data_IF_354417442464
#
_entry.id   IF_354417442464
#
_cell.length_a   1.000
_cell.length_b   1.000
_cell.length_c   1.000
_cell.angle_alpha   90.00
_cell.angle_beta   90.00
_cell.angle_gamma   90.00
#
_symmetry.space_group_name_H-M   'P 1'
#
loop_
_entity.id
_entity.type
_entity.pdbx_description
1 polymer ?
#
# COMPACT_ATOMS: atom_id res chain seq x y z
N UNK A 1 -24.35 26.37 -13.48
CA UNK A 1 -23.93 25.38 -12.47
C UNK A 1 -22.78 25.42 -11.13
N UNK A 2 -23.07 25.12 -10.71
CA UNK A 2 -21.97 25.25 -9.68
C UNK A 2 -20.52 24.23 -9.91
N UNK A 3 -19.45 25.13 -9.83
CA UNK A 3 -17.85 24.23 -10.69
C UNK A 3 -17.74 22.79 -9.92
N UNK A 4 -17.94 22.66 -8.64
CA UNK A 4 -17.90 21.63 -7.72
C UNK A 4 -19.51 20.46 -7.27
N UNK A 5 -19.11 19.66 -7.50
CA UNK A 5 -20.69 18.77 -7.23
C UNK A 5 -20.82 19.03 -5.45
N UNK A 6 -19.82 19.05 -4.65
CA UNK A 6 -19.80 19.35 -3.29
C UNK A 6 -18.74 19.63 -2.88
N UNK A 7 -18.77 19.96 -1.38
CA UNK A 7 -17.41 20.81 -0.97
C UNK A 7 -15.91 19.80 -0.55
N UNK A 8 -16.16 18.52 -0.55
CA UNK A 8 -15.22 17.42 -1.01
C UNK A 8 -14.54 17.56 -2.18
N UNK A 9 -15.34 18.01 -3.59
CA UNK A 9 -14.78 17.86 -4.69
C UNK A 9 -14.35 19.15 -4.40
N UNK A 10 -14.35 20.48 -4.03
CA UNK A 10 -13.87 21.06 -3.67
C UNK A 10 -12.95 20.69 -3.31
N UNK A 11 -12.83 20.96 -1.90
CA UNK A 11 -11.28 20.48 -1.27
C UNK A 11 -10.25 19.68 -1.19
N UNK A 12 -10.48 18.58 -2.48
CA UNK A 12 -9.86 17.71 -3.16
C UNK A 12 -9.38 18.77 -4.84
N UNK A 13 -9.72 19.74 -5.05
CA UNK A 13 -8.84 20.60 -6.08
C UNK A 13 -8.45 21.54 -5.28
N UNK A 14 -8.20 21.62 -3.66
CA UNK A 14 -7.32 22.97 -3.16
C UNK A 14 -8.26 23.76 -3.37
N UNK A 15 -9.67 24.04 -3.86
CA UNK A 15 -10.09 25.59 -4.08
C UNK A 15 -10.48 26.25 -3.40
N UNK A 16 -9.87 27.04 -2.13
CA UNK A 16 -10.32 27.56 -1.02
C UNK A 16 -11.25 28.18 -1.23
N UNK A 17 -11.12 29.64 -2.65
CA UNK A 17 -12.25 30.19 -3.15
C UNK A 17 -13.79 29.18 -2.59
N UNK A 18 -13.82 28.15 -3.65
CA UNK A 18 -15.27 27.65 -3.57
C UNK A 18 -15.57 26.73 -2.28
N UNK A 19 -14.83 26.59 -1.80
CA UNK A 19 -15.21 26.07 -0.58
C UNK A 19 -15.80 26.73 0.57
N UNK A 20 -15.17 28.04 0.69
CA UNK A 20 -15.60 29.32 1.50
C UNK A 20 -17.03 29.60 1.11
N UNK A 21 -17.47 29.86 -0.04
CA UNK A 21 -18.40 30.19 -0.85
C UNK A 21 -19.53 29.15 -0.69
N UNK A 22 -19.36 27.16 -0.89
CA UNK A 22 -19.96 26.67 -0.39
C UNK A 22 -20.39 27.16 1.43
N UNK A 23 -19.39 26.99 2.24
CA UNK A 23 -19.80 27.37 3.79
C UNK A 23 -20.91 28.50 3.55
N UNK A 24 -20.15 29.41 3.10
CA UNK A 24 -20.96 31.03 3.03
C UNK A 24 -22.23 30.63 2.73
N UNK A 25 -22.60 29.83 1.62
CA UNK A 25 -24.24 29.69 1.40
C UNK A 25 -24.76 28.39 2.13
N UNK A 26 -24.05 27.61 2.55
CA UNK A 26 -24.43 26.63 4.28
C UNK A 26 -23.65 26.07 5.04
N UNK A 27 -23.40 26.35 5.98
CA UNK A 27 -22.26 26.38 6.51
C UNK A 27 -22.39 24.92 7.26
N UNK A 28 -23.89 24.29 7.31
CA UNK A 28 -23.51 22.42 7.30
C UNK A 28 -23.22 21.64 6.16
N UNK A 29 -22.41 22.60 5.01
CA UNK A 29 -21.78 21.54 4.09
C UNK A 29 -20.95 21.06 4.82
N UNK A 30 -20.15 21.87 5.91
CA UNK A 30 -18.29 21.25 6.39
C UNK A 30 -18.66 20.22 7.17
N UNK A 31 -20.14 19.24 7.35
CA UNK A 31 -20.27 18.60 8.22
C UNK A 31 -20.55 16.99 7.05
N UNK A 32 -20.32 17.15 5.64
CA UNK A 32 -20.59 16.61 5.06
C UNK A 32 -19.41 15.66 4.65
N UNK A 33 -19.63 14.04 4.23
CA UNK A 33 -18.72 13.41 4.00
C UNK A 33 -19.22 12.85 2.34
N UNK A 34 -18.16 12.04 1.82
CA UNK A 34 -18.67 11.24 0.15
C UNK A 34 -18.48 10.32 0.49
N UNK A 35 -19.00 9.24 -0.47
CA UNK A 35 -19.16 7.64 -0.50
C UNK A 35 -18.39 6.94 0.52
N UNK A 36 -17.09 7.34 0.60
CA UNK A 36 -16.26 6.84 1.26
C UNK A 36 -16.05 6.83 2.36
N UNK A 37 -16.98 8.24 3.27
CA UNK A 37 -17.02 8.73 4.24
C UNK A 37 -15.72 9.71 4.74
N UNK A 38 -15.14 10.41 3.88
CA UNK A 38 -14.32 11.16 3.47
C UNK A 38 -14.86 12.57 4.01
N UNK A 39 -14.27 13.09 4.71
CA UNK A 39 -14.98 14.63 4.65
C UNK A 39 -14.09 15.89 4.54
N UNK A 40 -14.41 16.66 3.78
CA UNK A 40 -13.27 17.91 3.25
C UNK A 40 -11.93 17.91 3.47
N UNK A 41 -11.76 17.98 4.86
CA UNK A 41 -10.55 17.81 5.82
C UNK A 41 -9.73 16.64 4.52
N UNK A 42 -10.24 15.28 4.91
CA UNK A 42 -9.47 14.03 4.30
C UNK A 42 -9.46 14.60 2.28
N UNK A 43 -9.92 14.88 2.05
CA UNK A 43 -9.73 15.72 -0.14
C UNK A 43 -9.12 16.22 0.34
N UNK A 44 -8.72 17.50 1.42
CA UNK A 44 -7.90 18.15 1.22
C UNK A 44 -6.41 17.76 1.38
N UNK A 45 -6.65 17.09 2.06
CA UNK A 45 -5.11 16.11 2.77
C UNK A 45 -4.57 15.27 1.17
N UNK A 46 -5.72 14.48 0.51
CA UNK A 46 -4.99 13.34 -0.44
C UNK A 46 -5.08 14.33 -1.71
N UNK A 47 -4.88 15.72 -1.94
CA UNK A 47 -4.91 16.34 -2.87
C UNK A 47 -3.75 15.72 -4.27
N UNK A 48 -4.73 15.73 -5.30
CA UNK A 48 -4.00 15.03 -6.91
C UNK A 48 -2.67 16.06 -7.07
N UNK A 49 -2.25 16.73 -6.31
CA UNK A 49 -1.34 17.98 -6.49
C UNK A 49 0.61 17.86 -6.05
N UNK A 50 1.04 16.00 -6.70
CA UNK A 50 1.61 16.25 -6.14
C UNK A 50 2.83 16.30 -4.38
N UNK A 51 2.06 16.39 -3.43
CA UNK A 51 2.00 16.10 -2.25
C UNK A 51 2.08 18.08 -1.51
N UNK A 52 1.78 18.84 -2.96
CA UNK A 52 1.18 20.65 -2.05
C UNK A 52 0.47 20.60 -1.86
N UNK A 53 -0.23 20.42 -0.49
CA UNK A 53 -1.34 20.49 0.14
C UNK A 53 -1.58 22.16 0.46
N UNK A 54 -2.88 22.51 0.21
CA UNK A 54 -3.48 24.34 0.48
C UNK A 54 -3.67 24.12 1.97
N UNK A 55 -2.65 24.66 2.75
CA UNK A 55 -2.60 24.59 4.14
C UNK A 55 -3.58 25.83 4.49
N UNK A 56 -3.73 26.68 3.78
CA UNK A 56 -4.92 27.66 4.21
C UNK A 56 -6.19 27.27 4.10
N UNK A 57 -6.71 26.63 3.47
CA UNK A 57 -7.67 25.61 3.39
C UNK A 57 -8.20 24.67 4.34
N UNK A 58 -7.26 24.16 4.80
CA UNK A 58 -6.91 22.77 5.84
C UNK A 58 -7.49 24.10 7.31
N UNK A 59 -6.60 25.33 7.34
CA UNK A 59 -7.12 25.83 8.77
C UNK A 59 -8.45 26.44 8.22
N UNK A 60 -8.74 26.79 7.12
CA UNK A 60 -9.67 27.30 7.22
C UNK A 60 -11.28 25.90 7.70
N UNK A 61 -11.09 24.89 7.07
CA UNK A 61 -11.70 23.68 7.17
C UNK A 61 -11.79 23.49 9.10
N UNK A 62 -10.73 23.49 9.12
CA UNK A 62 -10.47 22.76 11.03
C UNK A 62 -11.18 24.24 11.94
N UNK A 63 -11.33 25.35 11.33
CA UNK A 63 -11.56 26.56 12.13
C UNK A 63 -13.23 26.49 11.89
N UNK A 64 -13.68 26.09 10.91
CA UNK A 64 -15.09 26.32 10.71
C UNK A 64 -15.97 24.89 11.15
N UNK A 65 -15.16 24.30 11.37
CA UNK A 65 -15.53 23.08 12.39
C UNK A 65 -15.83 21.91 11.85
N UNK A 66 -14.85 21.33 10.92
CA UNK A 66 -14.94 20.05 10.31
C UNK A 66 -14.45 19.06 11.19
N UNK A 67 -14.86 17.90 11.08
CA UNK A 67 -14.94 16.72 12.24
C UNK A 67 -13.37 16.45 11.96
N UNK A 68 -12.34 16.43 12.71
CA UNK A 68 -10.84 16.71 12.81
C UNK A 68 -10.79 15.13 12.86
N UNK A 69 -11.48 14.52 13.60
CA UNK A 69 -11.44 12.88 13.94
C UNK A 69 -12.00 11.95 13.33
N UNK A 70 -12.87 12.41 12.11
CA UNK A 70 -13.89 11.53 11.80
C UNK A 70 -13.21 10.20 10.84
N UNK A 71 -13.73 9.05 11.02
CA UNK A 71 -13.01 8.14 10.59
C UNK A 71 -13.68 8.04 8.90
N UNK A 72 -12.74 7.19 8.06
CA UNK A 72 -13.48 7.01 6.93
C UNK A 72 -13.88 5.33 6.50
N UNK A 73 -14.84 5.51 5.20
CA UNK A 73 -14.98 3.95 5.25
C UNK A 73 -14.22 3.04 4.55
N UNK A 74 -14.01 1.47 5.02
CA UNK A 74 -13.31 0.97 3.89
C UNK A 74 -12.89 -0.25 4.52
N UNK A 75 -11.39 -1.09 3.71
CA UNK A 75 -10.88 -1.75 4.78
C UNK A 75 -9.93 -0.93 5.65
N UNK A 76 -9.55 0.06 5.42
CA UNK A 76 -8.51 0.71 5.84
C UNK A 76 -8.78 1.87 6.19
N UNK A 77 -9.88 1.92 7.23
CA UNK A 77 -10.30 3.15 7.98
C UNK A 77 -9.37 4.41 8.61
N UNK A 78 -9.31 5.34 8.09
CA UNK A 78 -8.36 6.42 8.18
C UNK A 78 -9.03 7.58 8.58
N UNK A 79 -8.09 8.45 9.83
CA UNK A 79 -8.42 9.91 9.94
C UNK A 79 -7.56 10.68 8.73
N UNK A 80 -8.23 12.03 9.11
CA UNK A 80 -7.46 13.04 8.21
C UNK A 80 -6.08 13.03 8.88
N UNK A 81 -5.91 13.22 10.38
CA UNK A 81 -4.50 13.33 10.67
C UNK A 81 -3.53 11.83 10.20
N UNK A 82 -4.51 10.59 9.48
CA UNK A 82 -3.68 10.09 9.40
C UNK A 82 -3.21 10.06 7.65
N UNK A 83 -4.25 10.34 6.60
CA UNK A 83 -3.71 10.67 5.84
C UNK A 83 -2.86 11.73 5.50
N UNK A 84 -2.99 12.66 6.46
CA UNK A 84 -1.67 14.45 6.71
C UNK A 84 -0.01 12.93 6.65
N UNK A 85 -0.11 12.45 7.64
CA UNK A 85 0.75 11.51 8.09
C UNK A 85 1.74 11.13 6.43
N UNK A 86 0.82 10.33 6.07
CA UNK A 86 1.15 9.58 4.76
C UNK A 86 1.48 10.16 3.77
N UNK A 87 1.26 11.92 3.31
CA UNK A 87 0.76 12.19 1.90
C UNK A 87 1.40 13.65 2.33
N UNK A 88 1.52 13.99 3.08
CA UNK A 88 2.03 15.29 3.30
C UNK A 88 3.77 15.40 4.10
N UNK A 89 4.62 15.81 3.56
CA UNK A 89 5.90 16.24 3.76
C UNK A 89 6.06 17.01 4.67
N UNK A 90 5.45 18.41 5.27
CA UNK A 90 5.02 19.05 5.71
C UNK A 90 5.11 18.93 7.64
N UNK A 91 5.34 18.88 8.50
CA UNK A 91 5.35 18.61 9.73
C UNK A 91 4.40 20.14 10.08
N UNK A 92 3.99 20.82 9.70
CA UNK A 92 3.56 21.72 9.89
C UNK A 92 1.91 21.48 10.18
N UNK A 93 1.61 20.70 9.11
CA UNK A 93 -0.15 20.68 8.78
C UNK A 93 -0.24 19.45 10.15
N UNK A 94 0.49 18.43 10.09
CA UNK A 94 0.31 17.73 11.34
C UNK A 94 0.79 17.99 12.34
N UNK A 95 1.13 19.22 12.78
CA UNK A 95 1.37 19.70 14.42
C UNK A 95 -0.21 20.83 14.43
N UNK A 96 -0.15 21.69 13.58
CA UNK A 96 -1.61 22.23 13.20
C UNK A 96 -2.89 21.46 13.48
N UNK A 97 -3.11 19.70 12.96
CA UNK A 97 -4.02 19.22 13.05
C UNK A 97 -3.96 18.73 14.88
N UNK A 98 -2.74 18.00 15.12
CA UNK A 98 -2.48 18.03 16.41
C UNK A 98 -3.38 18.74 17.21
N UNK A 99 -2.38 20.06 17.75
CA UNK A 99 -2.79 20.94 18.18
C UNK A 99 -4.57 21.82 18.55
N UNK A 100 -5.10 21.08 17.23
CA UNK A 100 -6.42 21.54 16.83
C UNK A 100 -7.29 19.60 17.47
N UNK A 101 -6.77 18.90 17.92
CA UNK A 101 -7.18 18.10 18.73
C UNK A 101 -7.13 16.69 17.74
N UNK A 102 -6.58 16.85 16.80
CA UNK A 102 -6.55 15.26 16.27
C UNK A 102 -5.99 14.43 16.94
N UNK A 103 -6.53 13.01 17.21
CA UNK A 103 -6.38 12.17 17.59
C UNK A 103 -5.42 11.27 17.46
N UNK A 104 -4.31 10.99 18.15
CA UNK A 104 -2.80 10.71 17.66
C UNK A 104 -3.14 9.39 17.62
N UNK A 105 -4.12 8.74 18.79
CA UNK A 105 -4.24 7.00 19.26
C UNK A 105 -5.21 6.36 18.30
N UNK A 106 -5.91 7.38 17.13
CA UNK A 106 -6.67 6.43 16.34
C UNK A 106 -5.94 5.30 15.38
N UNK A 107 -5.85 3.90 16.07
CA UNK A 107 -5.42 2.41 15.18
C UNK A 107 -6.27 2.51 14.16
N UNK A 108 -5.79 2.11 13.16
CA UNK A 108 -6.24 1.28 11.89
C UNK A 108 -6.72 0.00 12.72
N UNK A 109 -8.25 -0.29 11.73
CA UNK A 109 -8.41 -1.84 11.85
C UNK A 109 -7.76 -2.98 12.22
N UNK A 110 -6.46 -2.54 12.25
CA UNK A 110 -5.44 -3.79 12.63
C UNK A 110 -4.52 -3.46 13.63
N UNK A 111 -4.70 -2.51 14.18
CA UNK A 111 -3.99 -1.88 15.63
C UNK A 111 -2.39 -1.13 15.22
N UNK A 112 -2.44 -0.82 14.01
CA UNK A 112 -1.03 -0.04 13.26
C UNK A 112 -1.45 1.35 14.29
N UNK A 113 -0.51 1.94 14.67
CA UNK A 113 -0.23 3.28 14.71
C UNK A 113 -0.14 4.16 13.95
N UNK A 114 0.08 5.76 13.88
CA UNK A 114 -0.06 6.26 13.06
C UNK A 114 1.63 6.64 12.73
N UNK A 115 2.49 6.42 13.43
CA UNK A 115 3.95 6.32 13.36
C UNK A 115 3.94 5.56 12.31
N UNK A 116 3.33 3.81 12.41
CA UNK A 116 4.03 3.22 11.45
C UNK A 116 3.36 3.33 10.17
N UNK A 117 2.66 3.59 9.62
CA UNK A 117 2.09 3.75 8.42
C UNK A 117 2.78 4.84 7.67
N UNK A 118 4.02 5.34 7.39
CA UNK A 118 5.24 5.93 6.95
C UNK A 118 5.73 5.29 5.64
N UNK A 119 5.68 4.59 5.10
CA UNK A 119 6.02 3.31 4.30
C UNK A 119 7.31 4.36 3.44
N UNK A 120 6.82 5.56 3.29
CA UNK A 120 7.92 6.65 2.23
C UNK A 120 9.08 7.73 3.50
N UNK A 121 9.75 6.47 3.95
CA UNK A 121 10.80 7.15 4.85
C UNK A 121 11.55 8.55 4.49
N UNK A 122 11.99 8.62 3.49
CA UNK A 122 12.96 9.25 2.89
C UNK A 122 12.11 10.63 2.35
N UNK A 123 11.39 10.81 2.23
CA UNK A 123 10.38 12.32 2.43
C UNK A 123 9.34 12.81 3.81
N UNK A 124 8.99 11.77 4.31
CA UNK A 124 8.22 11.60 5.61
C UNK A 124 9.14 11.64 7.07
N UNK A 125 10.28 11.46 6.76
CA UNK A 125 11.24 11.01 8.27
C UNK A 125 10.80 12.39 9.34
N UNK A 126 10.39 13.51 9.01
CA UNK A 126 10.02 14.33 9.80
C UNK A 126 9.04 14.37 10.65
N UNK A 127 8.26 14.33 9.90
CA UNK A 127 6.71 13.58 10.33
C UNK A 127 6.14 12.53 11.12
N UNK A 128 7.31 11.45 10.78
CA UNK A 128 7.23 10.28 11.46
C UNK A 128 8.49 10.80 12.90
N UNK A 129 9.51 10.93 12.61
CA UNK A 129 10.01 11.04 13.89
C UNK A 129 8.97 12.89 14.96
N UNK A 130 8.14 13.20 14.57
CA UNK A 130 7.15 14.40 15.02
C UNK A 130 6.66 13.21 16.13
N UNK A 131 5.72 12.68 14.89
CA UNK A 131 4.54 11.50 15.91
C UNK A 131 5.32 10.72 16.74
N UNK A 132 6.38 10.02 16.48
CA UNK A 132 6.74 9.65 17.73
C UNK A 132 7.05 10.14 18.82
N UNK A 133 7.48 11.40 18.80
CA UNK A 133 7.94 12.45 19.81
C UNK A 133 6.63 12.80 20.31
N UNK A 134 5.73 12.82 19.86
CA UNK A 134 4.49 13.59 20.45
C UNK A 134 3.70 12.33 20.91
N UNK A 135 3.42 11.24 20.41
CA UNK A 135 2.85 9.66 21.09
C UNK A 135 3.58 9.12 21.95
N UNK A 136 4.85 9.23 22.06
CA UNK A 136 5.91 8.28 23.04
C UNK A 136 5.85 7.05 22.27
N UNK A 137 5.12 6.32 21.08
CA UNK A 137 5.26 5.50 20.48
C UNK A 137 6.91 5.65 19.53
N UNK A 138 7.16 4.32 19.61
CA UNK A 138 9.06 4.35 18.78
C UNK A 138 8.78 4.56 17.80
N UNK A 139 9.46 4.93 17.32
CA UNK A 139 9.98 5.02 15.82
C UNK A 139 10.01 2.98 15.45
N UNK A 140 9.70 2.48 14.31
CA UNK A 140 9.49 1.16 13.76
C UNK A 140 11.31 1.05 13.86
N UNK A 141 11.50 -0.44 13.96
CA UNK A 141 13.13 -0.60 13.60
C UNK A 141 13.13 -0.85 11.95
N UNK A 142 14.30 -0.59 12.16
CA UNK A 142 14.21 -0.27 10.58
C UNK A 142 14.28 -1.94 9.96
N UNK A 143 13.55 -2.36 8.90
CA UNK A 143 13.63 -3.18 8.23
C UNK A 143 14.84 -4.06 8.66
N UNK A 144 14.88 -5.34 8.96
CA UNK A 144 16.27 -6.21 8.95
C UNK A 144 17.06 -6.28 7.72
N UNK A 145 18.38 -6.16 8.03
CA UNK A 145 18.99 -6.31 6.80
C UNK A 145 18.80 -7.16 5.83
N UNK A 146 18.83 -7.56 4.14
CA UNK A 146 18.38 -8.73 3.40
C UNK A 146 19.43 -9.72 4.17
N UNK A 147 18.36 -10.94 3.96
CA UNK A 147 19.02 -12.07 4.20
C UNK A 147 20.18 -12.48 3.63
N UNK A 148 20.03 -11.98 2.44
CA UNK A 148 22.01 -12.38 1.80
C UNK A 148 22.19 -10.59 1.12
N UNK A 149 23.36 -10.49 0.91
CA UNK A 149 23.88 -9.22 0.45
C UNK A 149 23.46 -8.93 -1.29
N UNK A 150 22.77 -7.75 -1.29
CA UNK A 150 22.49 -7.26 -2.55
C UNK A 150 23.61 -7.56 -3.39
N UNK A 151 22.82 -8.31 -4.97
CA UNK A 151 24.09 -8.85 -5.28
C UNK A 151 23.21 -8.61 -6.91
N UNK A 152 23.88 -7.92 -7.86
CA UNK A 152 23.44 -7.97 -9.35
C UNK A 152 24.23 -9.37 -10.19
N UNK A 153 23.08 -9.82 -10.72
CA UNK A 153 23.63 -11.00 -11.52
C UNK A 153 23.99 -10.65 -13.07
N UNK A 154 24.66 -11.78 -13.76
CA UNK A 154 25.15 -11.64 -14.46
C UNK A 154 24.28 -11.81 -15.91
N UNK A 155 23.73 -11.62 -17.18
CA UNK A 155 23.05 -11.44 -18.20
C UNK A 155 22.67 -13.67 -18.00
N UNK A 156 23.45 -14.38 -18.33
CA UNK A 156 23.33 -15.56 -18.72
C UNK A 156 22.76 -16.51 -17.56
N UNK A 157 23.39 -15.87 -16.14
CA UNK A 157 22.28 -16.52 -14.90
C UNK A 157 21.35 -16.05 -14.81
N UNK A 158 20.59 -14.99 -15.27
CA UNK A 158 19.79 -14.29 -15.08
C UNK A 158 18.56 -15.28 -16.18
N UNK A 159 18.83 -15.11 -17.33
CA UNK A 159 18.38 -16.00 -18.48
C UNK A 159 17.68 -17.20 -17.46
N UNK A 160 18.85 -18.11 -16.91
CA UNK A 160 18.70 -19.39 -16.42
C UNK A 160 17.34 -19.55 -15.05
N UNK A 161 17.53 -17.90 -14.40
CA UNK A 161 16.87 -17.90 -12.74
C UNK A 161 15.78 -17.96 -13.54
N UNK A 162 15.47 -16.53 -14.68
CA UNK A 162 14.24 -16.45 -15.17
C UNK A 162 13.03 -17.64 -15.76
N UNK A 163 13.71 -18.70 -16.70
CA UNK A 163 13.23 -19.21 -17.00
C UNK A 163 12.73 -20.58 -15.59
N UNK A 164 13.72 -20.52 -14.79
CA UNK A 164 13.34 -21.25 -13.70
C UNK A 164 11.99 -20.31 -13.12
N UNK A 165 12.19 -19.57 -12.65
CA UNK A 165 10.97 -18.79 -12.40
C UNK A 165 9.38 -19.12 -13.13
N UNK A 166 9.70 -18.95 -14.45
CA UNK A 166 8.58 -19.23 -14.83
C UNK A 166 8.14 -20.66 -14.95
N UNK A 167 8.95 -21.67 -14.97
CA UNK A 167 8.48 -22.99 -14.32
C UNK A 167 8.02 -22.96 -13.04
N UNK A 168 8.18 -22.60 -11.96
CA UNK A 168 7.53 -22.57 -10.53
C UNK A 168 6.18 -21.77 -11.02
N UNK A 169 5.99 -20.73 -11.85
CA UNK A 169 4.70 -20.39 -11.76
C UNK A 169 3.73 -21.15 -12.60
N UNK A 170 4.28 -21.51 -13.46
CA UNK A 170 3.57 -23.25 -14.02
C UNK A 170 3.19 -23.88 -13.41
N UNK A 171 4.07 -24.54 -12.06
CA UNK A 171 3.50 -25.34 -10.90
C UNK A 171 2.65 -24.64 -10.12
N UNK A 172 3.03 -23.52 -9.70
CA UNK A 172 2.04 -22.75 -8.75
C UNK A 172 0.66 -23.09 -9.95
N UNK A 173 0.10 -23.02 -10.65
CA UNK A 173 -0.75 -22.93 -11.52
C UNK A 173 -1.27 -24.39 -11.61
N UNK A 174 -0.35 -25.60 -11.77
CA UNK A 174 -1.15 -26.74 -11.36
C UNK A 174 -1.35 -27.58 -9.59
N UNK A 175 -1.18 -26.16 -9.31
CA UNK A 175 -1.38 -26.16 -7.45
C UNK A 175 -2.73 -25.48 -7.40
N UNK A 176 -3.57 -25.01 -8.24
CA UNK A 176 -4.33 -24.46 -7.74
C UNK A 176 -4.29 -23.04 -7.68
N UNK A 177 -3.25 -22.31 -7.90
CA UNK A 177 -2.36 -21.03 -7.29
C UNK A 177 -2.95 -20.03 -9.04
N UNK A 178 -3.42 -18.87 -9.09
CA UNK A 178 -3.53 -17.97 -10.47
C UNK A 178 -2.13 -17.32 -10.37
N UNK A 179 -1.21 -17.83 -11.16
CA UNK A 179 0.40 -17.08 -11.39
C UNK A 179 0.04 -16.09 -12.54
N UNK A 180 0.92 -14.85 -12.26
CA UNK A 180 1.15 -14.16 -13.77
C UNK A 180 2.74 -13.53 -12.99
N UNK A 181 3.51 -14.25 -14.17
CA UNK A 181 4.91 -13.67 -13.82
C UNK A 181 5.36 -12.64 -14.97
N UNK A 182 5.60 -11.28 -14.07
CA UNK A 182 5.96 -10.16 -14.73
C UNK A 182 4.55 -9.32 -15.12
N UNK A 183 3.72 -9.30 -14.37
CA UNK A 183 2.35 -8.77 -14.45
C UNK A 183 2.64 -6.93 -14.74
N UNK A 184 1.31 -6.69 -15.05
CA UNK A 184 1.47 -4.85 -15.08
C UNK A 184 2.35 -4.27 -14.00
N UNK A 185 2.21 -2.80 -14.18
CA UNK A 185 2.99 -1.77 -13.34
C UNK A 185 2.52 -1.74 -12.08
N UNK A 186 1.03 -1.58 -11.74
CA UNK A 186 0.70 -1.13 -10.26
C UNK A 186 -0.03 -2.58 -9.77
N UNK A 187 -0.02 -2.54 -8.59
CA UNK A 187 -0.75 -4.08 -8.17
C UNK A 187 -2.39 -4.38 -8.39
N UNK A 188 -3.31 -2.90 -8.36
CA UNK A 188 -4.31 -3.10 -8.36
C UNK A 188 -4.75 -3.72 -10.11
N UNK A 189 -4.05 -3.50 -11.22
CA UNK A 189 -3.97 -3.66 -12.27
C UNK A 189 -3.38 -5.52 -12.24
N UNK A 190 -2.75 -5.73 -11.69
CA UNK A 190 -1.68 -7.05 -11.63
C UNK A 190 -3.19 -8.15 -11.12
N UNK A 191 -3.76 -7.86 -9.61
CA UNK A 191 -5.36 -8.12 -9.47
C UNK A 191 -5.81 -8.05 -10.45
N UNK A 192 -6.81 -7.31 -10.93
CA UNK A 192 -7.17 -7.04 -12.41
C UNK A 192 -7.10 -8.46 -13.06
N UNK A 193 -5.95 -8.94 -13.86
CA UNK A 193 -5.24 -9.47 -15.12
C UNK A 193 -5.24 -10.80 -14.06
N UNK A 194 -5.25 -11.36 -12.77
CA UNK A 194 -5.30 -12.25 -12.48
C UNK A 194 -6.77 -12.89 -12.25
N UNK A 195 -7.73 -11.94 -12.01
CA UNK A 195 -9.02 -12.27 -12.34
C UNK A 195 -9.65 -12.17 -13.29
N UNK A 196 -9.12 -11.46 -14.40
CA UNK A 196 -9.33 -11.59 -15.94
C UNK A 196 -8.74 -12.98 -16.54
N UNK A 197 -7.55 -13.99 -15.90
CA UNK A 197 -7.47 -15.25 -16.23
C UNK A 197 -7.85 -16.19 -15.44
N UNK A 198 -8.36 -16.02 -14.16
CA UNK A 198 -9.40 -16.75 -13.35
C UNK A 198 -10.70 -16.90 -14.42
N UNK A 199 -11.32 -16.15 -14.80
CA UNK A 199 -12.69 -16.02 -15.76
C UNK A 199 -12.47 -16.94 -16.84
N UNK A 200 -11.18 -16.84 -17.20
CA UNK A 200 -10.72 -17.80 -18.15
C UNK A 200 -10.60 -19.44 -17.85
N UNK A 201 -10.63 -19.40 -17.04
CA UNK A 201 -10.66 -20.90 -16.70
C UNK A 201 -11.28 -21.89 -16.75
N UNK A 202 -11.95 -23.09 -17.16
CA UNK A 202 -12.87 -24.46 -17.40
C UNK A 202 -13.56 -24.29 -16.11
N UNK A 203 -12.63 -24.76 -14.99
CA UNK A 203 -13.04 -24.48 -13.35
C UNK A 203 -12.54 -23.59 -12.68
N UNK A 204 -12.99 -22.47 -12.52
CA UNK A 204 -12.55 -21.83 -11.82
C UNK A 204 -12.41 -21.98 -9.80
N UNK A 205 -13.28 -22.62 -9.46
CA UNK A 205 -13.54 -23.67 -8.33
C UNK A 205 -12.44 -24.01 -7.56
N UNK A 206 -11.50 -24.75 -8.49
CA UNK A 206 -10.10 -25.13 -8.04
C UNK A 206 -8.81 -24.29 -7.79
N UNK A 207 -9.22 -23.36 -7.61
CA UNK A 207 -8.24 -21.84 -7.53
C UNK A 207 -8.24 -21.16 -6.36
N UNK A 208 -7.53 -21.57 -5.27
CA UNK A 208 -7.51 -21.09 -3.97
C UNK A 208 -7.09 -19.35 -3.78
N UNK A 209 -5.97 -19.02 -4.20
CA UNK A 209 -5.70 -17.24 -4.50
C UNK A 209 -4.81 -17.59 -6.09
N UNK A 210 -3.98 -16.22 -5.66
CA UNK A 210 -3.50 -16.02 -6.62
C UNK A 210 -1.70 -15.59 -6.43
N UNK A 211 -0.69 -15.18 -6.79
CA UNK A 211 0.90 -15.16 -6.72
C UNK A 211 0.92 -14.34 -8.40
N UNK A 212 1.65 -12.99 -7.88
CA UNK A 212 2.42 -12.18 -9.11
C UNK A 212 3.53 -11.70 -8.78
N UNK A 213 4.25 -11.64 -10.12
CA UNK A 213 5.42 -10.02 -9.72
C UNK A 213 5.47 -9.01 -10.76
N UNK A 214 5.70 -7.99 -10.45
CA UNK A 214 5.45 -6.85 -11.85
C UNK A 214 6.70 -6.77 -12.47
N UNK A 215 6.97 -6.06 -13.39
CA UNK A 215 7.98 -6.02 -13.93
C UNK A 215 9.65 -5.20 -13.40
N UNK A 216 8.45 -3.93 -12.72
CA UNK A 216 9.99 -2.93 -11.42
C UNK A 216 10.22 -4.24 -10.48
N UNK A 217 9.71 -5.31 -10.37
CA UNK A 217 9.98 -6.13 -8.66
C UNK A 217 11.27 -7.35 -9.87
N UNK A 218 10.86 -7.49 -11.18
CA UNK A 218 11.96 -8.26 -11.79
C UNK A 218 13.01 -7.64 -12.00
N UNK A 219 12.97 -6.46 -12.24
CA UNK A 219 14.13 -5.39 -12.87
C UNK A 219 14.76 -5.29 -11.39
N UNK A 220 14.12 -5.06 -10.55
CA UNK A 220 15.05 -4.96 -8.79
C UNK A 220 15.71 -6.05 -8.57
N UNK A 221 14.99 -7.60 -8.35
CA UNK A 221 15.68 -8.85 -8.08
C UNK A 221 16.61 -8.94 -9.19
N UNK A 222 16.94 -8.34 -10.22
CA UNK A 222 18.05 -8.87 -11.20
C UNK A 222 19.22 -8.37 -10.37
N UNK A 223 19.11 -6.64 -9.76
CA UNK A 223 19.97 -6.11 -9.58
C UNK A 223 20.45 -6.06 -8.29
N UNK A 224 18.95 -6.61 -7.37
CA UNK A 224 19.46 -6.68 -6.00
C UNK A 224 19.09 -8.63 -5.06
N UNK A 225 19.23 -9.36 -6.26
CA UNK A 225 19.11 -10.74 -6.26
C UNK A 225 17.78 -11.11 -4.92
N UNK A 226 16.80 -10.24 -4.74
CA UNK A 226 15.48 -10.42 -4.31
C UNK A 226 14.47 -10.32 -5.44
N UNK A 227 13.65 -11.61 -5.33
CA UNK A 227 12.21 -10.88 -5.85
C UNK A 227 11.10 -10.94 -5.11
N UNK A 228 9.96 -10.26 -5.30
CA UNK A 228 8.93 -9.86 -4.31
C UNK A 228 7.53 -10.70 -5.00
N UNK A 229 6.71 -11.66 -4.36
CA UNK A 229 6.12 -11.93 -5.10
C UNK A 229 4.77 -11.37 -4.33
N UNK A 230 3.98 -10.68 -4.87
CA UNK A 230 2.41 -10.21 -4.22
C UNK A 230 1.77 -11.49 -4.63
N UNK A 231 0.68 -11.90 -3.09
CA UNK A 231 -0.35 -13.12 -3.43
C UNK A 231 -1.34 -12.60 -2.63
N UNK A 232 -2.59 -13.31 -2.80
CA UNK A 232 -4.05 -13.29 -2.03
C UNK A 232 -4.75 -14.10 -2.32
N UNK A 233 -5.94 -14.43 -1.78
CA UNK A 233 -7.01 -14.90 -1.71
C UNK A 233 -8.09 -14.74 -2.86
N UNK A 234 -8.45 -15.60 -3.57
CA UNK A 234 -9.70 -15.31 -4.64
C UNK A 234 -10.69 -15.06 -3.66
N UNK A 235 -10.96 -15.69 -2.99
CA UNK A 235 -12.58 -15.92 -1.86
C UNK A 235 -12.05 -14.21 -1.09
N UNK A 236 -13.83 -13.78 -0.80
CA UNK A 236 -13.25 -12.85 0.21
C UNK A 236 -12.88 -13.04 2.19
N UNK A 237 -13.17 -14.46 1.88
CA UNK A 237 -12.45 -14.53 3.47
C UNK A 237 -11.12 -15.50 3.01
N UNK A 238 -10.21 -15.02 4.07
CA UNK A 238 -8.88 -14.66 3.75
C UNK A 238 -8.39 -15.33 4.66
N UNK A 239 -9.05 -16.22 5.90
CA UNK A 239 -8.66 -17.67 6.25
C UNK A 239 -7.83 -18.57 6.26
N UNK A 240 -7.70 -18.69 4.80
CA UNK A 240 -6.84 -19.62 3.92
C UNK A 240 -5.58 -19.14 3.65
N UNK A 241 -5.59 -17.90 3.74
CA UNK A 241 -3.90 -16.95 3.29
C UNK A 241 -2.87 -17.58 3.70
N UNK A 242 -2.86 -17.86 4.68
CA UNK A 242 -1.57 -18.94 5.26
C UNK A 242 -0.98 -20.12 4.84
N UNK A 243 -2.57 -20.68 4.54
CA UNK A 243 -1.94 -22.15 3.79
C UNK A 243 -1.42 -21.67 2.38
N UNK A 244 -2.48 -20.76 1.84
CA UNK A 244 -1.80 -20.31 0.81
C UNK A 244 -0.29 -19.87 0.47
N UNK A 245 0.18 -19.13 1.13
CA UNK A 245 1.53 -18.65 1.40
C UNK A 245 2.46 -19.71 1.44
N UNK A 246 2.27 -20.57 2.20
CA UNK A 246 3.13 -21.31 2.84
C UNK A 246 2.98 -22.74 1.41
N UNK A 247 1.70 -22.87 0.84
CA UNK A 247 1.76 -23.47 -0.52
C UNK A 247 2.96 -22.91 -1.67
N UNK A 248 3.05 -21.42 -1.50
CA UNK A 248 3.35 -21.03 -2.67
C UNK A 248 4.67 -21.04 -2.27
N UNK A 249 5.19 -21.12 -0.82
CA UNK A 249 6.88 -20.72 -0.71
C UNK A 249 7.61 -22.32 -0.78
N UNK A 250 6.77 -23.32 -0.07
CA UNK A 250 7.46 -25.04 -0.64
C UNK A 250 7.24 -24.95 -1.40
N UNK A 251 6.35 -24.59 -2.65
CA UNK A 251 6.86 -25.03 -4.01
C UNK A 251 7.87 -24.00 -4.92
N UNK A 252 8.25 -22.98 -4.10
CA UNK A 252 9.37 -21.90 -5.08
C UNK A 252 10.63 -23.15 -4.16
N UNK A 253 10.93 -23.48 -3.21
CA UNK A 253 11.65 -24.02 -2.41
C UNK A 253 12.01 -25.33 -3.15
N UNK A 254 11.24 -26.27 -3.62
CA UNK A 254 10.94 -27.27 -4.45
C UNK A 254 11.83 -26.99 -5.51
N UNK A 255 11.79 -25.87 -6.66
CA UNK A 255 12.26 -25.67 -7.33
C UNK A 255 13.71 -24.99 -7.24
N UNK A 256 14.26 -24.80 -6.01
CA UNK A 256 15.80 -24.27 -5.60
C UNK A 256 15.79 -23.57 -5.41
N UNK A 257 14.88 -21.92 -5.57
CA UNK A 257 14.85 -20.99 -4.66
C UNK A 257 14.91 -20.94 -3.17
N UNK A 258 15.36 -20.25 -2.42
CA UNK A 258 15.30 -19.78 -1.03
C UNK A 258 13.89 -18.77 -1.36
N UNK A 259 12.60 -19.05 -0.61
CA UNK A 259 11.65 -18.32 -0.41
C UNK A 259 11.03 -18.48 1.12
N UNK A 260 10.38 -17.34 1.25
CA UNK A 260 9.92 -17.44 3.13
C UNK A 260 8.99 -16.21 2.75
N UNK A 261 7.91 -16.18 3.78
CA UNK A 261 7.17 -15.33 4.23
C UNK A 261 7.45 -14.73 5.75
N UNK A 262 6.67 -13.58 6.35
CA UNK A 262 6.80 -13.17 7.28
C UNK A 262 5.83 -13.61 8.38
N UNK A 263 4.86 -14.74 7.93
CA UNK A 263 3.23 -14.46 8.31
C UNK A 263 1.97 -13.69 8.40
N UNK A 264 2.91 -12.32 8.06
CA UNK A 264 1.87 -11.22 7.86
C UNK A 264 1.34 -11.65 6.12
N UNK A 265 0.15 -11.08 6.20
CA UNK A 265 -0.62 -11.15 4.51
C UNK A 265 -0.36 -10.00 3.88
N UNK A 266 -0.33 -9.17 4.09
CA UNK A 266 -0.04 -7.93 4.13
C UNK A 266 1.44 -7.52 3.18
N UNK A 267 2.52 -8.46 3.59
CA UNK A 267 3.78 -8.51 3.54
C UNK A 267 4.11 -9.23 1.79
N UNK A 268 4.99 -8.80 1.13
CA UNK A 268 5.71 -9.68 0.01
C UNK A 268 5.77 -11.53 0.28
N UNK A 269 5.70 -12.20 -0.11
CA UNK A 269 6.68 -13.66 -0.22
C UNK A 269 7.98 -12.95 -0.76
N UNK A 270 9.54 -13.40 -0.23
CA UNK A 270 10.78 -12.84 -0.63
C UNK A 270 11.05 -14.10 -1.30
N UNK A 271 12.01 -14.23 -2.30
CA UNK A 271 12.32 -15.07 -3.34
C UNK A 271 13.86 -14.60 -3.37
N UNK A 272 14.69 -15.01 -2.51
CA UNK A 272 15.92 -14.89 -3.04
C UNK A 272 17.37 -15.69 -3.35
N UNK A 273 17.58 -14.89 -4.43
CA UNK A 273 18.23 -15.81 -5.39
C UNK A 273 19.47 -16.05 -5.54
N UNK A 274 19.82 -15.72 -4.77
CA UNK A 274 21.06 -16.24 -4.37
C UNK A 274 22.04 -17.34 -4.35
N UNK A 275 21.24 -18.16 -3.15
CA UNK A 275 21.32 -19.31 -3.16
C UNK A 275 21.58 -20.48 -4.73
N UNK A 276 20.51 -19.48 -5.32
CA UNK A 276 19.87 -20.35 -6.97
C UNK A 276 21.00 -20.29 -7.77
N UNK A 277 21.33 -18.85 -7.72
CA UNK A 277 22.51 -18.23 -8.86
C UNK A 277 23.87 -19.46 -8.60
N UNK A 278 24.27 -19.81 -6.94
CA UNK A 278 25.39 -20.68 -7.00
C UNK A 278 25.38 -21.89 -7.46
N UNK A 279 24.00 -22.06 -7.35
CA UNK A 279 23.92 -23.74 -7.81
C UNK A 279 23.83 -23.96 -9.14
N UNK A 280 23.75 -22.52 -9.89
CA UNK A 280 23.97 -22.37 -11.81
C UNK A 280 25.48 -22.96 -11.91
N UNK A 281 26.57 -22.12 -10.98
CA UNK A 281 27.73 -21.73 -10.97
C UNK A 281 28.55 -23.60 -10.84
N UNK A 282 27.71 -24.37 -9.93
CA UNK A 282 28.81 -25.39 -10.03
C UNK A 282 27.89 -26.65 -11.07
#
# INVERSE_FOLDING_TARGET
>A
MPKYSDICAAARAGDLAAVQDIVQADPQAVFTTNKYGFNALHEALVADNCGNVNFELVRFLVHAGCPINQISKGSHPRSPLWIAAEFCPDTEIVQFLTDNGADLATLESDGRHVVDCIDNLQEQKAVQQLLSTLTGHPLPEPPPPPKYPEHRTDTATWRKTTAAIKKAFAQLERAGIIAIPNASYTVGECIAECFDKLEQQPDCSRFMGYCFYTEPNKNRAREFGCLYLNYGMIAEDESGIAELADNIVSLLQQQGFDAEWSGNPDDYINVWLQPFYAALAS
#
